data_IF_384021163535
#
_entry.id   IF_384021163535
#
_cell.length_a   1.000
_cell.length_b   1.000
_cell.length_c   1.000
_cell.angle_alpha   90.00
_cell.angle_beta   90.00
_cell.angle_gamma   90.00
#
_symmetry.space_group_name_H-M   'P 1'
#
loop_
_entity.id
_entity.type
_entity.pdbx_description
1 polymer ?
#
# COMPACT_ATOMS: atom_id res chain seq x y z
N UNK A 1 10.18 -16.85 -2.93
CA UNK A 1 9.56 -16.30 -4.02
C UNK A 1 8.30 -17.31 -4.55
N UNK A 2 7.07 -17.25 -4.25
CA UNK A 2 5.98 -17.62 -5.48
C UNK A 2 5.83 -17.47 -6.82
N UNK A 3 6.27 -18.50 -7.43
CA UNK A 3 5.88 -18.04 -9.14
C UNK A 3 4.85 -17.85 -9.02
N UNK A 4 4.59 -16.46 -9.71
CA UNK A 4 3.64 -15.72 -9.98
C UNK A 4 2.79 -16.95 -11.39
N UNK A 5 2.15 -16.97 -11.40
CA UNK A 5 1.34 -17.01 -12.57
C UNK A 5 0.91 -16.03 -13.30
N UNK A 6 1.85 -15.89 -14.28
CA UNK A 6 2.05 -14.85 -15.34
C UNK A 6 0.21 -14.64 -15.95
N UNK A 7 0.21 -16.01 -16.37
CA UNK A 7 -0.98 -16.25 -17.20
C UNK A 7 -2.57 -16.00 -16.25
N UNK A 8 -2.49 -15.76 -14.93
CA UNK A 8 -3.43 -15.53 -14.51
C UNK A 8 -3.32 -14.18 -14.00
N UNK A 9 -1.96 -13.33 -13.79
CA UNK A 9 -2.13 -12.20 -13.69
C UNK A 9 -2.62 -11.49 -15.12
N UNK A 10 -2.47 -11.70 -16.25
CA UNK A 10 -2.45 -10.97 -17.42
C UNK A 10 -4.44 -11.27 -17.90
N UNK A 11 -4.13 -12.31 -17.31
CA UNK A 11 -6.31 -12.79 -17.71
C UNK A 11 -6.87 -12.09 -16.50
N UNK A 12 -6.35 -11.77 -15.01
CA UNK A 12 -6.83 -10.63 -14.19
C UNK A 12 -7.04 -9.27 -14.99
N UNK A 13 -5.72 -9.06 -15.60
CA UNK A 13 -5.47 -7.38 -15.96
C UNK A 13 -6.57 -7.51 -17.41
N UNK A 14 -6.92 -8.71 -18.21
CA UNK A 14 -7.62 -8.86 -18.94
C UNK A 14 -9.19 -8.43 -18.73
N UNK A 15 -9.39 -9.21 -17.14
CA UNK A 15 -10.81 -9.04 -16.96
C UNK A 15 -10.76 -7.40 -16.13
N UNK A 16 -10.45 -6.87 -15.60
CA UNK A 16 -9.89 -5.08 -14.92
C UNK A 16 -10.13 -4.07 -16.35
N UNK A 17 -9.63 -4.73 -17.36
CA UNK A 17 -9.58 -3.40 -18.28
C UNK A 17 -11.03 -3.72 -19.71
N UNK A 18 -11.81 -4.89 -19.46
CA UNK A 18 -12.48 -5.19 -20.24
C UNK A 18 -13.75 -5.58 -19.74
N UNK A 19 -13.70 -5.49 -18.64
CA UNK A 19 -14.80 -5.72 -17.84
C UNK A 19 -15.64 -4.21 -17.69
N UNK A 20 -14.41 -3.29 -17.53
CA UNK A 20 -14.94 -1.33 -17.19
C UNK A 20 -15.49 -1.51 -18.97
N UNK A 21 -15.21 -2.17 -19.94
CA UNK A 21 -15.00 -1.66 -21.34
C UNK A 21 -16.39 -2.80 -21.94
N UNK A 22 -16.81 -3.55 -21.36
CA UNK A 22 -17.82 -4.84 -21.77
C UNK A 22 -19.21 -4.24 -22.37
N UNK A 23 -19.33 -3.04 -22.39
CA UNK A 23 -20.33 -2.00 -22.88
C UNK A 23 -19.94 -1.20 -24.13
N UNK A 24 -18.76 -1.04 -24.62
CA UNK A 24 -18.29 -0.28 -25.45
C UNK A 24 -17.72 -1.17 -26.99
N UNK A 25 -18.28 -0.65 -27.94
CA UNK A 25 -18.05 -1.38 -29.04
C UNK A 25 -16.45 -1.40 -29.61
N UNK A 26 -16.06 -2.02 -30.49
CA UNK A 26 -14.62 -2.56 -30.53
C UNK A 26 -13.89 -1.70 -30.77
N UNK A 27 -14.57 -0.74 -32.00
CA UNK A 27 -13.45 0.64 -32.01
C UNK A 27 -13.25 1.40 -30.78
N UNK A 28 -14.03 1.43 -29.76
CA UNK A 28 -13.62 2.54 -28.49
C UNK A 28 -12.52 1.68 -27.73
N UNK A 29 -12.20 0.38 -27.82
CA UNK A 29 -11.20 -0.47 -26.82
C UNK A 29 -10.06 -0.06 -27.15
N UNK A 30 -9.65 -0.11 -28.39
CA UNK A 30 -8.46 0.86 -28.76
C UNK A 30 -8.27 2.41 -28.08
N UNK A 31 -9.12 2.99 -28.39
CA UNK A 31 -9.44 4.01 -27.55
C UNK A 31 -8.99 4.23 -26.29
N UNK A 32 -9.16 3.38 -25.47
CA UNK A 32 -9.73 2.69 -24.07
C UNK A 32 -7.81 2.93 -23.35
N UNK A 33 -7.95 2.20 -24.13
CA UNK A 33 -6.32 1.25 -24.03
C UNK A 33 -5.09 2.22 -24.45
N UNK A 34 -5.00 3.24 -25.56
CA UNK A 34 -4.24 4.20 -25.38
C UNK A 34 -4.12 5.13 -24.90
N UNK A 35 -5.79 5.59 -24.02
CA UNK A 35 -5.58 6.84 -22.73
C UNK A 35 -5.18 6.11 -21.68
N UNK A 36 -5.40 5.15 -21.05
CA UNK A 36 -5.05 3.94 -20.14
C UNK A 36 -3.45 4.12 -19.83
N UNK A 37 -2.85 3.89 -21.18
CA UNK A 37 -1.28 3.94 -21.85
C UNK A 37 -0.97 5.17 -21.27
N UNK A 38 -1.62 6.46 -21.86
CA UNK A 38 -1.18 7.90 -21.67
C UNK A 38 -1.19 8.69 -20.16
N UNK A 39 -2.25 7.76 -19.26
CA UNK A 39 -2.44 7.83 -17.91
C UNK A 39 -1.35 6.82 -17.08
N UNK A 40 -1.06 5.59 -17.51
CA UNK A 40 0.16 5.33 -16.95
C UNK A 40 0.97 5.92 -16.85
N UNK A 41 1.67 6.66 -18.46
CA UNK A 41 3.02 7.60 -18.59
C UNK A 41 2.84 8.74 -17.83
N UNK A 42 1.71 9.60 -17.55
CA UNK A 42 1.70 10.62 -16.38
C UNK A 42 1.94 10.37 -14.94
N UNK A 43 1.35 9.34 -14.85
CA UNK A 43 1.63 8.79 -13.47
C UNK A 43 3.17 8.51 -13.00
N UNK A 44 3.92 8.21 -13.86
CA UNK A 44 5.53 7.89 -13.76
C UNK A 44 5.94 9.44 -13.84
N UNK A 45 5.67 10.01 -14.71
CA UNK A 45 5.94 11.70 -14.78
C UNK A 45 5.72 12.10 -12.88
N UNK A 46 4.83 12.23 -12.84
CA UNK A 46 4.21 13.10 -11.25
C UNK A 46 4.22 12.34 -10.30
N UNK A 47 4.51 10.54 -9.90
CA UNK A 47 4.81 10.40 -9.25
C UNK A 47 6.48 9.84 -8.56
N UNK A 48 6.48 10.77 -7.67
CA UNK A 48 7.51 10.89 -6.65
C UNK A 48 8.36 9.84 -7.30
N UNK A 49 9.83 10.61 -6.88
CA UNK A 49 11.44 10.44 -6.61
C UNK A 49 11.17 8.95 -6.16
N UNK A 50 10.56 8.04 -5.39
CA UNK A 50 10.31 7.19 -4.97
C UNK A 50 9.51 5.68 -5.38
N UNK A 51 9.45 5.89 -6.94
CA UNK A 51 8.47 5.01 -7.24
C UNK A 51 8.81 3.99 -8.31
N UNK A 52 10.28 3.64 -8.59
CA UNK A 52 11.11 2.57 -9.20
C UNK A 52 10.47 1.76 -9.89
N UNK A 53 10.40 2.17 -10.93
CA UNK A 53 10.22 1.11 -12.04
C UNK A 53 11.28 -0.32 -11.90
N UNK A 54 10.86 -1.09 -12.59
CA UNK A 54 11.94 -2.45 -12.71
C UNK A 54 12.97 -1.73 -12.86
N UNK A 55 14.38 -2.67 -12.23
CA UNK A 55 15.83 -1.80 -12.28
C UNK A 55 16.21 -2.57 -13.58
N UNK A 56 16.80 -2.00 -14.19
CA UNK A 56 16.58 -2.72 -15.84
C UNK A 56 16.21 -3.03 -16.56
N UNK A 57 14.91 -2.16 -16.30
CA UNK A 57 13.74 -2.45 -17.12
C UNK A 57 13.91 -2.21 -18.79
N UNK A 58 14.37 -2.96 -19.50
CA UNK A 58 13.68 -2.59 -20.60
C UNK A 58 12.47 -3.57 -21.64
N UNK A 59 11.30 -2.12 -21.81
CA UNK A 59 9.67 -2.24 -22.06
C UNK A 59 10.06 -3.54 -23.19
N UNK A 60 10.95 -3.71 -24.48
CA UNK A 60 11.00 -4.43 -25.45
C UNK A 60 11.55 -5.90 -24.99
N UNK A 61 11.92 -5.83 -24.15
CA UNK A 61 12.86 -7.56 -23.63
C UNK A 61 11.61 -8.31 -22.71
N UNK A 62 10.92 -6.98 -21.47
CA UNK A 62 9.99 -7.56 -21.33
C UNK A 62 8.93 -8.11 -21.98
N UNK A 63 8.23 -7.07 -23.11
CA UNK A 63 7.51 -7.26 -24.43
C UNK A 63 7.74 -8.53 -24.75
N UNK A 64 8.73 -9.43 -24.90
CA UNK A 64 9.31 -10.13 -25.52
C UNK A 64 9.35 -11.49 -25.00
N UNK A 65 9.50 -11.19 -23.52
CA UNK A 65 9.46 -12.63 -22.59
C UNK A 65 8.10 -12.78 -22.06
N UNK A 66 7.11 -11.55 -22.43
CA UNK A 66 5.48 -12.33 -21.67
C UNK A 66 4.75 -12.48 -23.24
N UNK A 67 5.00 -12.06 -24.29
CA UNK A 67 4.45 -12.50 -25.50
C UNK A 67 3.74 -13.91 -25.51
N UNK A 68 4.38 -14.96 -25.40
CA UNK A 68 3.73 -16.30 -25.42
C UNK A 68 2.42 -16.29 -24.30
N UNK A 69 2.94 -16.07 -23.42
CA UNK A 69 1.57 -16.07 -21.92
C UNK A 69 0.26 -14.87 -22.59
N UNK A 70 0.67 -13.64 -23.38
CA UNK A 70 -0.50 -12.82 -23.63
C UNK A 70 -0.99 -13.41 -24.78
N UNK A 71 -0.40 -14.66 -25.65
CA UNK A 71 -0.73 -15.14 -26.93
C UNK A 71 -1.47 -16.21 -26.03
N UNK A 72 -1.57 -16.57 -25.48
CA UNK A 72 -2.44 -17.35 -24.69
C UNK A 72 -3.55 -17.45 -24.03
N UNK A 73 -3.81 -15.81 -23.32
CA UNK A 73 -5.27 -15.35 -23.10
C UNK A 73 -5.71 -14.57 -24.31
N UNK A 74 -4.90 -14.30 -24.66
CA UNK A 74 -5.50 -13.32 -26.30
C UNK A 74 -6.05 -14.44 -26.98
N UNK A 75 -6.13 -16.07 -27.17
CA UNK A 75 -6.52 -16.98 -27.75
C UNK A 75 -7.84 -17.41 -27.50
N UNK A 76 -7.85 -17.40 -26.01
CA UNK A 76 -8.94 -17.74 -24.86
C UNK A 76 -9.92 -16.86 -25.07
N UNK A 77 -9.51 -15.70 -25.68
CA UNK A 77 -10.74 -14.19 -25.67
C UNK A 77 -10.84 -13.87 -26.81
N UNK A 78 -10.73 -14.38 -28.32
CA UNK A 78 -10.90 -14.43 -29.32
C UNK A 78 -12.10 -13.68 -29.97
N UNK A 79 -13.21 -13.78 -29.24
CA UNK A 79 -14.44 -12.70 -29.60
C UNK A 79 -13.91 -11.46 -29.03
N UNK A 80 -13.12 -11.31 -28.47
CA UNK A 80 -13.04 -9.60 -28.44
C UNK A 80 -11.71 -9.50 -29.31
N UNK A 81 -10.87 -10.01 -29.43
CA UNK A 81 -9.28 -9.67 -30.01
C UNK A 81 -9.49 -10.28 -31.66
N UNK A 82 -10.41 -11.02 -31.78
CA UNK A 82 -10.57 -11.51 -33.53
C UNK A 82 -9.12 -11.60 -34.10
N UNK A 83 -9.18 -11.40 -35.17
CA UNK A 83 -8.08 -10.79 -36.35
C UNK A 83 -7.57 -9.38 -36.17
N UNK A 84 -7.82 -8.47 -35.04
CA UNK A 84 -7.59 -6.80 -34.58
C UNK A 84 -6.17 -7.21 -34.29
N UNK A 85 -4.79 -7.51 -34.96
CA UNK A 85 -3.80 -7.32 -34.70
C UNK A 85 -3.07 -6.23 -34.03
N UNK A 86 -3.50 -4.82 -34.23
CA UNK A 86 -3.24 -3.38 -33.56
C UNK A 86 -3.73 -3.97 -32.21
N UNK A 87 -4.87 -4.36 -31.83
CA UNK A 87 -5.56 -4.22 -30.54
C UNK A 87 -4.75 -5.55 -29.72
N UNK A 88 -4.03 -6.69 -30.57
CA UNK A 88 -3.46 -7.39 -30.03
C UNK A 88 -2.36 -7.04 -29.26
N UNK A 89 -1.35 -6.28 -30.32
CA UNK A 89 -0.26 -5.31 -29.97
C UNK A 89 -0.41 -4.61 -28.48
N UNK A 90 -1.23 -3.86 -28.48
CA UNK A 90 -2.04 -2.57 -27.63
C UNK A 90 -1.85 -3.33 -26.18
N UNK A 91 -2.69 -4.60 -26.10
CA UNK A 91 -2.94 -5.21 -25.37
C UNK A 91 -1.60 -5.46 -24.35
N UNK A 92 -0.48 -6.19 -25.35
CA UNK A 92 0.58 -6.42 -24.92
C UNK A 92 1.05 -5.61 -24.29
N UNK A 93 0.99 -4.05 -24.82
CA UNK A 93 1.99 -2.96 -24.38
C UNK A 93 1.55 -2.66 -23.39
N UNK A 94 -0.13 -2.49 -23.19
CA UNK A 94 -0.83 -1.46 -21.78
C UNK A 94 -0.19 -2.69 -20.67
N UNK A 95 -0.48 -4.07 -20.89
CA UNK A 95 0.13 -4.67 -19.77
C UNK A 95 1.73 -4.78 -19.41
N UNK A 96 2.42 -4.70 -20.23
CA UNK A 96 3.71 -4.66 -19.56
C UNK A 96 3.99 -3.29 -19.14
N UNK A 97 3.66 -2.16 -19.41
CA UNK A 97 3.23 -0.97 -18.96
C UNK A 97 2.98 -1.37 -17.73
N UNK A 98 1.70 -1.39 -17.37
CA UNK A 98 0.61 -1.81 -16.34
C UNK A 98 1.67 -2.30 -15.09
N UNK A 99 2.28 -3.71 -15.52
CA UNK A 99 2.93 -3.89 -15.00
C UNK A 99 4.28 -3.44 -14.39
N UNK A 100 5.09 -2.50 -15.00
CA UNK A 100 6.57 -1.61 -14.65
C UNK A 100 5.46 -0.30 -14.36
N UNK A 101 4.51 0.15 -14.18
CA UNK A 101 4.41 1.33 -13.43
C UNK A 101 3.11 1.16 -12.64
N UNK A 102 2.38 0.60 -12.98
CA UNK A 102 0.63 0.57 -12.25
C UNK A 102 0.75 0.42 -10.96
N UNK A 103 -0.22 1.52 -10.45
CA UNK A 103 -0.19 1.10 -9.12
C UNK A 103 -1.09 -0.31 -8.38
N UNK A 104 -0.41 -0.98 -8.66
CA UNK A 104 -0.97 -2.48 -8.43
C UNK A 104 -0.97 -3.19 -7.35
N UNK A 105 -2.09 -2.92 -6.50
CA UNK A 105 -2.84 -3.36 -5.31
C UNK A 105 -2.35 -5.27 -5.81
N UNK A 106 -1.32 -6.03 -6.19
CA UNK A 106 -1.15 -7.10 -6.29
C UNK A 106 -0.93 -7.61 -4.39
N UNK A 107 -1.71 -8.67 -4.83
CA UNK A 107 -1.92 -9.38 -2.84
C UNK A 107 -0.86 -9.75 -2.29
N UNK A 108 0.52 -10.00 -3.25
CA UNK A 108 1.66 -10.47 -2.73
C UNK A 108 2.52 -9.42 -2.53
N UNK A 109 3.14 -8.85 -1.35
CA UNK A 109 3.73 -7.78 -1.11
C UNK A 109 4.89 -8.70 -0.24
N UNK A 110 6.14 -8.50 -0.68
CA UNK A 110 7.11 -9.03 0.75
C UNK A 110 7.85 -7.37 1.15
N UNK A 111 7.81 -7.06 2.33
CA UNK A 111 8.64 -6.30 2.99
C UNK A 111 9.99 -6.37 3.64
N UNK A 112 11.10 -5.64 3.62
CA UNK A 112 12.57 -6.14 4.03
C UNK A 112 12.17 -4.60 4.50
N UNK A 113 12.89 -4.81 5.94
CA UNK A 113 12.67 -3.76 6.25
C UNK A 113 14.15 -3.47 7.64
N UNK A 114 15.18 -2.59 7.56
CA UNK A 114 16.53 -2.68 7.98
C UNK A 114 16.34 -1.34 9.07
N UNK A 115 17.00 -1.18 10.48
CA UNK A 115 17.10 -0.62 10.86
C UNK A 115 18.42 -0.66 11.78
N UNK A 116 18.89 0.45 11.98
CA UNK A 116 20.40 0.65 12.67
C UNK A 116 20.55 2.23 13.16
N UNK A 117 21.64 1.99 13.57
CA UNK A 117 22.39 3.25 13.65
C UNK A 117 23.60 3.69 12.90
N UNK A 118 23.87 4.62 11.68
CA UNK A 118 24.89 4.66 11.28
C UNK A 118 26.07 5.40 12.55
N UNK A 119 27.55 5.12 12.37
CA UNK A 119 28.74 5.05 12.63
C UNK A 119 28.87 6.83 13.53
N UNK A 120 28.37 7.80 12.46
CA UNK A 120 28.16 9.06 12.83
C UNK A 120 26.84 9.93 13.20
N UNK A 121 25.94 8.98 12.77
CA UNK A 121 24.32 9.27 12.90
C UNK A 121 24.22 8.88 14.87
N UNK A 122 23.46 10.16 15.39
CA UNK A 122 22.74 10.55 16.53
C UNK A 122 21.66 9.70 16.70
N UNK A 123 20.97 10.15 15.84
CA UNK A 123 19.28 9.02 15.47
C UNK A 123 19.01 8.08 14.97
N UNK A 124 18.26 7.19 14.89
CA UNK A 124 18.60 5.94 14.35
C UNK A 124 17.78 6.37 12.91
N UNK A 125 17.99 5.38 12.15
CA UNK A 125 17.66 5.35 10.62
C UNK A 125 17.35 4.10 10.69
N UNK A 126 16.11 4.28 9.94
CA UNK A 126 14.95 2.87 9.11
C UNK A 126 14.57 3.06 7.90
N UNK A 127 15.21 2.13 6.85
CA UNK A 127 14.47 1.57 5.71
C UNK A 127 13.95 0.86 5.16
N UNK A 128 12.45 0.91 4.25
CA UNK A 128 11.86 -0.51 4.30
C UNK A 128 12.31 -0.61 2.48
N UNK A 129 12.09 -1.39 2.05
CA UNK A 129 11.51 -1.98 0.56
C UNK A 129 10.88 -2.91 0.43
N UNK A 130 9.52 -2.74 -0.51
CA UNK A 130 8.28 -3.29 -0.52
C UNK A 130 8.87 -4.25 -1.91
N UNK A 131 8.90 -5.37 -1.85
CA UNK A 131 9.06 -6.14 -3.04
C UNK A 131 7.47 -6.88 -3.82
N UNK A 132 7.08 -6.11 -4.68
CA UNK A 132 5.49 -6.68 -5.05
C UNK A 132 5.63 -7.90 -5.73
N UNK A 133 6.21 -8.01 -6.86
CA UNK A 133 6.58 -9.65 -7.73
C UNK A 133 7.43 -9.48 -8.51
N UNK A 134 7.97 -10.67 -8.63
CA UNK A 134 9.24 -11.28 -9.58
C UNK A 134 8.89 -11.76 -11.24
N UNK A 135 9.37 -11.49 -11.95
CA UNK A 135 9.38 -12.78 -13.16
C UNK A 135 10.49 -12.66 -13.71
N UNK A 136 10.89 -13.75 -14.25
CA UNK A 136 12.50 -14.21 -14.28
C UNK A 136 13.44 -13.44 -13.54
N UNK A 137 14.21 -12.48 -14.29
CA UNK A 137 15.26 -11.67 -13.82
C UNK A 137 14.30 -9.83 -13.03
N UNK A 138 13.09 -9.75 -13.87
CA UNK A 138 12.86 -8.68 -13.48
C UNK A 138 12.18 -8.45 -12.27
N UNK A 139 11.95 -8.12 -11.41
CA UNK A 139 11.09 -7.50 -10.05
C UNK A 139 10.78 -6.25 -9.97
N UNK A 140 9.27 -5.58 -9.19
CA UNK A 140 9.11 -4.40 -8.72
C UNK A 140 9.33 -4.26 -7.71
N UNK A 141 9.98 -3.49 -7.47
CA UNK A 141 10.32 -2.97 -6.16
C UNK A 141 9.48 -1.28 -5.18
N UNK A 142 9.55 -0.98 -4.49
CA UNK A 142 9.24 0.64 -3.90
C UNK A 142 10.20 0.89 -2.80
N UNK A 143 11.40 1.49 -2.72
CA UNK A 143 11.84 2.00 -1.25
C UNK A 143 11.54 3.23 -0.80
N UNK A 144 11.14 3.69 0.29
CA UNK A 144 10.78 3.87 1.07
C UNK A 144 11.73 4.49 2.47
N UNK A 145 11.95 5.91 2.77
CA UNK A 145 12.53 5.88 4.06
C UNK A 145 11.52 6.34 5.36
N UNK A 146 11.10 5.02 6.12
CA UNK A 146 10.36 5.98 7.16
C UNK A 146 10.09 7.14 7.85
N UNK A 147 9.24 7.69 8.29
CA UNK A 147 9.91 9.00 9.14
C UNK A 147 10.85 9.04 9.72
N UNK A 148 12.22 9.54 9.88
CA UNK A 148 13.71 10.05 10.55
C UNK A 148 12.95 10.21 11.63
N UNK A 149 14.25 9.92 12.67
CA UNK A 149 13.59 10.21 14.41
C UNK A 149 14.73 11.69 14.06
N UNK A 150 14.52 12.91 14.41
CA UNK A 150 14.66 14.16 14.69
C UNK A 150 15.11 14.95 15.59
N UNK A 151 15.40 16.26 15.96
CA UNK A 151 15.53 17.20 17.23
C UNK A 151 13.72 17.51 17.04
N UNK A 152 12.89 17.79 15.98
CA UNK A 152 11.58 18.11 15.82
C UNK A 152 10.66 17.15 15.66
N UNK A 153 10.99 15.50 15.81
CA UNK A 153 10.45 14.66 15.91
C UNK A 153 11.08 13.34 16.71
N UNK A 154 10.61 13.58 17.96
CA UNK A 154 11.76 12.74 18.90
C UNK A 154 11.31 11.54 18.95
N UNK A 155 10.33 10.72 17.97
CA UNK A 155 9.43 9.12 18.25
C UNK A 155 8.69 9.46 16.90
N UNK A 156 8.77 7.39 16.58
CA UNK A 156 7.78 7.30 15.19
C UNK A 156 7.69 5.86 15.54
N UNK A 157 6.84 5.62 15.74
CA UNK A 157 5.97 4.32 15.34
C UNK A 157 5.82 3.86 14.02
N UNK A 158 6.93 2.99 13.05
CA UNK A 158 7.11 2.20 11.75
C UNK A 158 5.36 0.92 12.13
N UNK A 159 4.64 0.62 10.92
CA UNK A 159 4.26 0.04 10.97
C UNK A 159 4.28 -0.74 9.89
N UNK A 160 4.51 -2.12 9.84
CA UNK A 160 4.44 -3.26 8.93
C UNK A 160 3.84 -4.35 9.38
N UNK A 161 3.45 -4.80 7.73
CA UNK A 161 2.29 -5.48 7.51
C UNK A 161 0.88 -5.48 7.69
N UNK A 162 0.27 -6.60 8.47
CA UNK A 162 -0.94 -6.03 9.13
C UNK A 162 -1.56 -4.70 10.30
N UNK A 163 -1.97 -3.70 9.49
CA UNK A 163 -1.41 -2.88 10.08
C UNK A 163 -2.71 -1.82 10.11
N UNK A 164 -4.19 -2.35 10.16
CA UNK A 164 -5.35 -1.50 9.94
C UNK A 164 -5.40 -1.57 12.03
N UNK A 165 -5.37 -2.37 12.67
CA UNK A 165 -5.69 -2.65 14.27
C UNK A 165 -4.82 -1.40 15.01
N UNK A 166 -3.62 -1.37 14.36
CA UNK A 166 -2.33 -0.59 14.83
C UNK A 166 -3.03 1.23 14.10
N UNK A 167 -3.38 1.20 13.07
CA UNK A 167 -4.21 1.95 12.39
C UNK A 167 -4.97 3.10 13.43
N UNK A 168 -5.75 1.99 13.63
CA UNK A 168 -7.27 2.92 14.26
C UNK A 168 -6.74 2.99 15.84
N UNK A 169 -5.89 2.14 16.37
CA UNK A 169 -5.35 2.12 17.65
C UNK A 169 -4.57 4.08 17.62
N UNK A 170 -3.44 4.03 16.62
CA UNK A 170 -2.89 5.00 16.59
C UNK A 170 -3.94 6.67 16.15
N UNK A 171 -4.63 6.45 15.28
CA UNK A 171 -5.49 7.30 15.14
C UNK A 171 -6.57 7.73 15.97
N UNK A 172 -6.86 7.41 16.48
CA UNK A 172 -8.55 6.77 17.47
C UNK A 172 -9.84 6.62 16.18
N UNK A 173 -9.76 6.18 14.54
CA UNK A 173 -10.37 5.75 14.14
C UNK A 173 -9.94 5.28 12.65
N UNK A 174 -10.89 4.30 12.92
CA UNK A 174 -10.80 3.07 11.65
C UNK A 174 -11.00 3.55 10.35
N UNK A 175 -10.31 3.40 9.45
CA UNK A 175 -9.82 3.39 7.80
C UNK A 175 -10.81 3.42 7.34
N UNK A 176 -12.04 2.51 7.48
CA UNK A 176 -12.87 2.14 6.58
C UNK A 176 -13.90 3.12 7.22
N UNK A 177 -13.95 3.23 8.46
CA UNK A 177 -15.11 4.29 8.67
C UNK A 177 -14.45 5.84 8.54
N UNK A 178 -13.80 6.79 8.35
CA UNK A 178 -12.66 7.28 8.04
C UNK A 178 -13.39 7.54 6.77
N UNK A 179 -13.00 6.48 5.21
CA UNK A 179 -13.80 6.41 4.40
C UNK A 179 -15.26 6.56 3.78
N UNK A 180 -15.95 6.03 4.90
CA UNK A 180 -17.50 5.85 5.13
C UNK A 180 -17.98 7.57 5.41
N UNK A 181 -17.28 8.24 6.00
CA UNK A 181 -17.39 9.53 6.49
C UNK A 181 -17.47 10.52 5.41
N UNK A 182 -16.39 10.00 4.41
CA UNK A 182 -16.32 11.07 3.18
C UNK A 182 -16.70 10.41 1.75
N UNK A 183 -17.77 9.31 2.19
CA UNK A 183 -18.43 9.00 0.99
C UNK A 183 -19.75 9.75 1.36
N UNK A 184 -20.62 9.68 2.80
CA UNK A 184 -21.45 10.28 3.52
C UNK A 184 -21.34 11.46 3.00
N UNK A 185 -20.76 12.94 2.98
CA UNK A 185 -20.17 13.96 2.91
C UNK A 185 -20.36 14.20 1.40
N UNK A 186 -19.88 13.20 0.92
CA UNK A 186 -19.69 13.39 -0.81
C UNK A 186 -21.16 13.24 -1.56
N UNK A 187 -21.74 12.50 -0.94
CA UNK A 187 -23.10 12.05 -1.02
C UNK A 187 -24.61 12.96 -0.58
N UNK A 188 -23.74 13.63 0.33
CA UNK A 188 -24.71 14.96 1.17
C UNK A 188 -24.58 15.96 0.39
N UNK A 189 -23.41 16.35 -0.07
CA UNK A 189 -23.27 17.61 -0.88
C UNK A 189 -23.37 17.44 -2.07
N UNK A 190 -23.48 16.44 -2.85
CA UNK A 190 -23.66 16.24 -4.00
C UNK A 190 -25.52 16.21 -4.09
N UNK A 191 -26.70 15.93 -3.31
CA UNK A 191 -27.57 15.59 -2.94
C UNK A 191 -28.15 17.45 -2.91
N UNK A 192 -27.25 18.18 -1.97
CA UNK A 192 -27.77 19.46 -1.83
C UNK A 192 -28.14 20.30 -2.87
N UNK A 193 -26.78 19.99 -3.74
CA UNK A 193 -26.29 20.32 -4.90
C UNK A 193 -27.40 20.39 -6.47
N UNK A 194 -27.81 18.80 -6.00
CA UNK A 194 -29.00 19.31 -6.75
C UNK A 194 -30.40 19.34 -6.10
N UNK A 195 -30.72 19.52 -5.11
CA UNK A 195 -31.84 19.96 -4.65
C UNK A 195 -31.97 21.38 -5.04
N UNK A 196 -30.66 22.37 -4.42
CA UNK A 196 -30.32 23.39 -5.00
C UNK A 196 -30.82 23.83 -6.23
N UNK A 197 -30.00 23.16 -7.24
CA UNK A 197 -30.63 23.20 -8.98
C UNK A 197 -31.62 22.95 -9.58
N UNK A 198 -32.52 22.36 -8.57
CA UNK A 198 -33.66 21.61 -8.82
C UNK A 198 -34.99 22.97 -8.14
N UNK A 199 -34.59 23.36 -7.83
CA UNK A 199 -35.12 24.71 -7.18
C UNK A 199 -35.02 25.95 -7.53
N UNK A 200 -34.27 26.41 -8.88
CA UNK A 200 -34.32 27.36 -9.66
C UNK A 200 -34.51 27.17 -10.99
N UNK A 201 -35.13 28.57 -11.34
CA UNK A 201 -35.95 27.84 -12.52
C UNK A 201 -34.88 28.39 -13.86
N UNK A 202 -33.88 29.68 -13.35
CA UNK A 202 -33.48 29.97 -14.54
C UNK A 202 -32.13 29.24 -14.81
N UNK A 203 -31.06 29.45 -15.89
CA UNK A 203 -30.10 28.73 -16.52
C UNK A 203 -29.32 29.76 -15.97
N UNK A 204 -28.60 30.75 -16.04
CA UNK A 204 -27.97 31.60 -15.21
C UNK A 204 -27.66 31.30 -13.67
N UNK A 205 -29.22 30.83 -13.21
CA UNK A 205 -28.75 30.69 -11.59
C UNK A 205 -28.21 29.10 -11.41
N UNK A 206 -28.39 27.97 -12.06
CA UNK A 206 -27.96 27.02 -12.32
C UNK A 206 -26.34 26.50 -12.78
N UNK A 207 -26.06 27.44 -13.52
CA UNK A 207 -24.91 27.95 -13.64
C UNK A 207 -23.80 28.24 -12.74
N UNK A 208 -24.25 29.54 -11.63
CA UNK A 208 -23.66 30.64 -10.62
C UNK A 208 -23.89 28.81 -9.52
N UNK A 209 -24.84 28.06 -9.52
CA UNK A 209 -24.72 27.10 -8.03
C UNK A 209 -23.47 26.23 -8.59
N UNK A 210 -24.11 25.81 -9.98
CA UNK A 210 -22.70 24.61 -10.53
C UNK A 210 -21.26 25.12 -10.27
N UNK A 211 -20.88 26.55 -11.28
CA UNK A 211 -19.85 27.07 -10.76
C UNK A 211 -19.12 27.77 -8.96
N UNK A 212 -20.09 28.09 -8.15
CA UNK A 212 -20.10 28.17 -6.70
C UNK A 212 -19.79 27.15 -5.73
N UNK A 213 -20.45 25.79 -5.91
CA UNK A 213 -20.28 24.55 -5.36
C UNK A 213 -19.45 23.31 -5.82
N UNK A 214 -18.17 23.05 -5.85
CA UNK A 214 -17.37 22.47 -6.00
C UNK A 214 -17.33 20.95 -5.05
N UNK A 215 -17.92 20.61 -5.13
CA UNK A 215 -17.91 18.92 -4.22
C UNK A 215 -16.94 18.67 -3.86
N UNK A 216 -16.00 18.53 -5.00
CA UNK A 216 -14.28 17.84 -4.41
C UNK A 216 -13.50 18.79 -3.62
N UNK A 217 -13.74 19.61 -3.25
CA UNK A 217 -12.96 21.01 -2.64
C UNK A 217 -14.06 20.96 -1.53
N UNK A 218 -15.23 20.95 -1.58
CA UNK A 218 -15.65 20.52 0.40
C UNK A 218 -15.36 19.00 1.18
N UNK A 219 -15.05 18.32 0.05
CA UNK A 219 -14.84 16.75 0.61
C UNK A 219 -13.28 16.85 0.80
N UNK A 220 -12.25 17.76 0.05
CA UNK A 220 -10.87 18.06 0.66
C UNK A 220 -10.98 18.73 1.85
N UNK A 221 -11.60 19.29 1.54
CA UNK A 221 -11.90 20.28 2.82
C UNK A 221 -11.77 19.55 4.81
N UNK A 222 -13.52 18.78 4.31
CA UNK A 222 -13.34 18.12 5.00
C UNK A 222 -12.57 17.35 5.60
N UNK A 223 -11.83 16.19 4.77
CA UNK A 223 -10.67 15.80 5.08
C UNK A 223 -9.46 16.08 5.48
N UNK A 224 -8.94 17.22 5.02
CA UNK A 224 -7.92 18.46 5.80
C UNK A 224 -8.40 18.84 6.93
N UNK A 225 -9.65 19.20 7.57
CA UNK A 225 -10.65 19.28 8.55
C UNK A 225 -9.85 17.66 9.97
N UNK A 226 -10.51 17.26 8.94
CA UNK A 226 -10.63 15.42 10.21
C UNK A 226 -9.09 15.17 10.22
N UNK A 227 -8.24 14.91 9.32
CA UNK A 227 -6.78 15.09 9.34
C UNK A 227 -6.28 16.05 10.53
N UNK A 228 -6.68 17.15 10.81
CA UNK A 228 -5.79 18.02 11.43
C UNK A 228 -6.33 17.79 12.77
N UNK A 229 -7.53 17.17 13.22
CA UNK A 229 -8.66 16.62 14.13
C UNK A 229 -7.64 15.66 14.53
N UNK A 230 -7.25 14.04 13.90
CA UNK A 230 -6.95 13.42 14.15
C UNK A 230 -5.55 13.31 14.95
N UNK A 231 -4.63 14.17 14.20
CA UNK A 231 -3.47 14.76 14.52
C UNK A 231 -3.37 15.51 15.93
N UNK A 232 -4.14 16.19 16.20
CA UNK A 232 -3.89 16.59 17.37
C UNK A 232 -4.54 16.33 18.58
N UNK A 233 -5.55 15.41 18.28
CA UNK A 233 -6.67 14.91 19.34
C UNK A 233 -5.95 13.26 19.87
N UNK A 234 -4.98 12.77 18.51
CA UNK A 234 -4.89 11.29 18.53
C UNK A 234 -3.40 11.37 18.67
N UNK A 235 -2.65 11.50 17.41
CA UNK A 235 -1.22 11.61 17.03
C UNK A 235 -0.42 11.92 17.87
N UNK A 236 -0.64 13.07 17.71
CA UNK A 236 0.42 14.08 18.44
C UNK A 236 0.46 13.80 20.28
N UNK A 237 -0.50 13.74 21.27
CA UNK A 237 -0.47 13.36 22.33
C UNK A 237 0.41 11.92 22.35
N UNK A 238 0.09 11.27 21.59
CA UNK A 238 0.65 9.61 21.67
C UNK A 238 1.99 9.84 21.13
N UNK A 239 2.59 10.78 20.57
CA UNK A 239 4.13 10.99 19.79
C UNK A 239 4.81 11.36 21.09
N UNK A 240 4.36 12.62 21.73
CA UNK A 240 4.66 13.10 23.00
C UNK A 240 4.82 12.07 23.91
N UNK A 241 3.86 11.42 24.44
CA UNK A 241 4.34 10.31 25.41
C UNK A 241 5.22 9.01 25.27
N UNK A 242 5.57 8.59 23.87
CA UNK A 242 6.84 7.72 23.41
C UNK A 242 7.85 8.74 23.50
N UNK A 243 7.92 9.64 23.24
CA UNK A 243 9.56 10.65 23.14
C UNK A 243 10.07 10.47 24.94
N UNK A 244 9.22 10.13 25.54
CA UNK A 244 9.70 10.24 26.99
C UNK A 244 9.67 8.86 27.79
N UNK A 245 9.22 7.59 27.12
CA UNK A 245 9.25 6.48 27.47
C UNK A 245 11.06 5.57 28.03
N UNK A 246 10.93 4.71 28.62
CA UNK A 246 12.22 4.24 28.54
C UNK A 246 12.34 3.00 27.84
N UNK A 247 13.38 2.46 27.76
CA UNK A 247 13.68 0.92 26.43
C UNK A 247 12.58 -0.03 27.12
N UNK A 248 12.61 -0.10 28.48
CA UNK A 248 11.39 -1.24 28.85
C UNK A 248 9.62 -0.84 28.50
N UNK A 249 9.39 0.28 28.34
CA UNK A 249 8.23 0.71 28.33
C UNK A 249 7.98 0.87 26.81
N UNK A 250 8.94 1.01 25.89
CA UNK A 250 8.82 1.13 24.49
C UNK A 250 8.87 -0.21 23.99
N UNK A 251 9.31 -1.59 24.78
CA UNK A 251 9.34 -2.73 24.56
C UNK A 251 8.26 -3.52 25.01
N UNK A 252 7.22 -3.43 26.01
CA UNK A 252 5.98 -3.67 26.12
C UNK A 252 4.79 -2.95 25.57
N UNK A 253 4.98 -1.66 25.44
CA UNK A 253 4.56 -1.15 24.07
C UNK A 253 4.13 -1.98 22.78
N UNK A 254 5.40 -1.94 22.20
CA UNK A 254 5.12 -3.16 20.80
C UNK A 254 4.83 -4.50 20.79
N UNK A 255 5.37 -4.97 22.24
CA UNK A 255 4.31 -6.27 22.07
C UNK A 255 3.08 -6.15 22.23
N UNK A 256 2.34 -5.45 23.05
CA UNK A 256 0.77 -4.98 23.29
C UNK A 256 0.19 -4.71 21.80
N UNK A 257 0.60 -3.76 20.89
CA UNK A 257 0.08 -3.18 19.91
C UNK A 257 0.12 -4.78 19.42
N UNK A 258 0.99 -5.54 19.04
CA UNK A 258 0.98 -6.92 18.46
C UNK A 258 -0.30 -7.72 19.35
N UNK A 259 -0.16 -8.16 20.00
CA UNK A 259 -0.95 -8.67 20.56
C UNK A 259 -2.33 -8.06 20.43
N UNK A 260 -3.30 -7.00 20.84
CA UNK A 260 -4.18 -6.05 20.33
C UNK A 260 -4.26 -6.85 18.87
N UNK A 261 -3.31 -6.85 18.45
CA UNK A 261 -3.99 -7.17 16.62
C UNK A 261 -4.24 -8.59 16.51
N UNK A 262 -3.31 -9.41 17.33
CA UNK A 262 -3.74 -11.12 17.11
C UNK A 262 -5.03 -11.57 17.61
N UNK A 263 -4.73 -10.75 19.02
CA UNK A 263 -6.32 -10.85 19.81
C UNK A 263 -7.87 -10.70 18.77
N UNK A 264 -7.70 -9.22 17.94
CA UNK A 264 -8.75 -8.95 17.36
C UNK A 264 -8.97 -9.60 16.08
N UNK A 265 -7.91 -10.13 15.49
CA UNK A 265 -8.34 -11.36 14.11
C UNK A 265 -8.54 -12.81 14.66
N UNK A 266 -8.13 -13.55 15.76
CA UNK A 266 -9.02 -14.41 16.45
C UNK A 266 -10.35 -14.33 16.82
N UNK A 267 -10.69 -13.07 17.77
CA UNK A 267 -12.27 -12.75 17.33
C UNK A 267 -13.02 -12.35 16.45
N UNK A 268 -12.44 -11.64 15.20
CA UNK A 268 -13.65 -11.37 14.19
C UNK A 268 -12.90 -12.59 13.23
N UNK A 269 -12.16 -14.15 12.89
CA UNK A 269 -12.25 -15.33 12.25
C UNK A 269 -11.53 -14.98 11.07
N UNK A 270 -10.76 -13.29 10.50
CA UNK A 270 -9.75 -13.30 9.97
C UNK A 270 -8.86 -14.01 10.16
N UNK A 271 -8.02 -13.68 8.24
CA UNK A 271 -7.01 -14.94 8.05
C UNK A 271 -6.11 -13.98 9.26
N UNK A 272 -5.50 -15.18 9.56
CA UNK A 272 -4.28 -15.12 10.66
C UNK A 272 -3.17 -14.62 9.65
N UNK A 273 -2.96 -13.91 9.61
CA UNK A 273 -1.87 -13.66 8.83
C UNK A 273 -0.46 -13.21 10.15
N UNK A 274 -1.17 -12.61 10.94
CA UNK A 274 -0.27 -12.58 12.79
C UNK A 274 -0.54 -13.35 13.63
N UNK A 275 0.13 -14.13 13.90
CA UNK A 275 0.02 -15.03 15.07
C UNK A 275 1.17 -15.73 16.35
N UNK A 276 0.57 -16.37 17.62
CA UNK A 276 1.95 -16.71 17.73
C UNK A 276 2.96 -15.94 18.94
N UNK A 277 4.29 -16.82 19.18
CA UNK A 277 4.92 -16.03 20.56
C UNK A 277 5.38 -14.60 19.24
N UNK A 278 5.61 -13.39 20.27
CA UNK A 278 6.13 -12.38 20.08
C UNK A 278 7.59 -12.02 20.10
N UNK A 279 8.85 -11.92 19.05
CA UNK A 279 9.95 -11.67 19.22
C UNK A 279 10.16 -9.86 19.69
N UNK A 280 11.02 -10.00 20.37
CA UNK A 280 11.15 -7.98 20.64
C UNK A 280 12.75 -7.88 21.13
N UNK A 281 12.93 -7.42 20.51
CA UNK A 281 14.46 -6.89 20.09
C UNK A 281 14.71 -4.96 20.83
N UNK A 282 15.72 -4.99 21.24
CA UNK A 282 15.71 -3.19 21.53
C UNK A 282 17.02 -2.81 20.67
N UNK A 283 17.23 -1.84 20.06
CA UNK A 283 18.60 -1.71 19.39
C UNK A 283 19.01 0.01 19.78
N UNK A 284 20.24 0.12 20.42
CA UNK A 284 20.80 1.22 21.00
C UNK A 284 21.83 1.49 20.42
N UNK A 285 22.50 2.55 20.17
CA UNK A 285 23.87 3.12 19.50
C UNK A 285 24.70 2.75 21.16
N UNK A 286 24.27 2.38 22.49
CA UNK A 286 24.78 1.81 23.36
C UNK A 286 25.61 0.81 23.84
N UNK A 287 24.31 -0.36 23.45
CA UNK A 287 24.10 -1.87 23.45
C UNK A 287 24.26 -2.45 22.47
N UNK A 288 24.16 -1.92 21.19
CA UNK A 288 23.62 -2.42 19.63
C UNK A 288 22.30 -3.22 19.60
N UNK A 289 22.59 -4.26 19.06
CA UNK A 289 20.95 -5.30 19.01
C UNK A 289 21.23 -6.07 20.56
N UNK A 290 20.12 -5.79 21.01
CA UNK A 290 19.22 -6.79 22.26
C UNK A 290 18.31 -7.68 22.44
N UNK A 291 17.96 -8.73 22.09
CA UNK A 291 16.60 -9.75 22.12
C UNK A 291 16.11 -9.19 24.02
N UNK A 292 14.82 -8.20 24.14
CA UNK A 292 14.30 -8.23 25.30
C UNK A 292 13.33 -9.36 25.38
N UNK A 293 13.19 -10.23 24.46
CA UNK A 293 11.80 -11.45 23.71
C UNK A 293 12.46 -12.13 23.05
N UNK A 294 12.82 -13.56 23.09
CA UNK A 294 13.10 -14.37 22.10
C UNK A 294 12.03 -15.43 21.98
N UNK A 295 11.39 -15.79 21.14
CA UNK A 295 10.56 -17.45 21.10
C UNK A 295 12.02 -18.26 20.73
N UNK A 296 11.35 -19.55 21.40
CA UNK A 296 11.97 -20.70 21.29
C UNK A 296 10.74 -22.13 20.48
N UNK A 297 11.23 -22.86 19.77
CA UNK A 297 10.00 -24.11 19.55
C UNK A 297 10.08 -24.84 20.89
N UNK A 298 10.73 -24.57 21.50
CA UNK A 298 11.50 -25.50 22.95
C UNK A 298 11.38 -24.97 24.29
N UNK A 299 11.26 -25.33 25.23
CA UNK A 299 11.43 -24.76 26.68
C UNK A 299 12.80 -25.09 26.66
N UNK A 300 13.42 -23.30 27.21
CA UNK A 300 14.70 -23.35 27.44
C UNK A 300 15.47 -23.96 29.00
N UNK A 301 14.44 -23.97 29.55
CA UNK A 301 14.90 -24.13 31.04
C UNK A 301 15.10 -26.39 31.02
N UNK A 302 14.39 -26.63 30.19
CA UNK A 302 14.56 -27.85 29.58
C UNK A 302 15.92 -28.61 28.96
N UNK A 303 16.41 -27.27 28.30
CA UNK A 303 17.32 -27.71 27.38
C UNK A 303 18.47 -27.19 27.43
N UNK A 304 19.15 -27.07 28.76
CA UNK A 304 20.71 -26.34 28.87
C UNK A 304 21.59 -26.36 27.89
N UNK A 305 21.90 -27.92 27.82
CA UNK A 305 23.40 -28.69 26.90
C UNK A 305 22.84 -28.03 25.42
N UNK A 306 21.80 -27.63 24.40
CA UNK A 306 21.77 -26.67 23.33
C UNK A 306 22.26 -25.32 23.82
N UNK A 307 22.02 -24.71 24.75
CA UNK A 307 22.64 -23.51 24.88
C UNK A 307 24.06 -23.28 25.26
N UNK A 308 24.82 -24.30 25.57
CA UNK A 308 25.96 -24.29 26.51
C UNK A 308 26.84 -24.86 24.95
N UNK A 309 26.60 -25.73 24.08
CA UNK A 309 26.94 -26.21 22.51
C UNK A 309 26.89 -24.86 21.77
N UNK A 310 25.95 -24.27 22.04
CA UNK A 310 25.58 -22.70 20.87
C UNK A 310 26.47 -21.78 21.55
N UNK A 311 26.86 -21.61 22.81
CA UNK A 311 28.29 -20.69 23.13
C UNK A 311 29.25 -21.26 23.28
N UNK A 312 30.06 -22.33 22.85
CA UNK A 312 31.24 -23.08 22.79
C UNK A 312 31.89 -22.67 21.69
N UNK A 313 31.04 -22.27 20.21
CA UNK A 313 31.26 -22.08 18.99
C UNK A 313 32.42 -20.68 18.97
#
# INVERSE_FOLDING_TARGET
>A
MQNVNMENEIENFYTLIFKIAANTANEKKSLFLNEFILQLNSIVVNSCENCTSFQNFLEKDFVQSIKGHCAKIIAKHEDVFGDNAPLKRLFIKAFAKFVAHGNSNFANETQIVVVGYGDKEIFPSLRSVCLYWGFYEYFRYNSYISAGITEDNSASICRFGQTDIINTFINGINDNLKKALYDIFGNFTSQLKNLMINNVDTQYSKDIINSAIDEGKLVATLGATLDNIIRETSIAPLMSSLGILDKEDMAELVESLISITHLNRRITMSEEGVGGPIDVAIISKGDGFVWKKRKHYFKSELNQMFFDNYFRS
#
